data_IF_177990381022
#
_entry.id   IF_177990381022
#
_cell.length_a   1.000
_cell.length_b   1.000
_cell.length_c   1.000
_cell.angle_alpha   90.00
_cell.angle_beta   90.00
_cell.angle_gamma   90.00
#
_symmetry.space_group_name_H-M   'P 1'
#
loop_
_entity.id
_entity.type
_entity.pdbx_description
1 polymer ?
#
# COMPACT_ATOMS: atom_id res chain seq x y z
N UNK A 1 9.48 12.81 16.17
CA UNK A 1 8.39 13.02 15.30
C UNK A 1 9.19 12.59 13.66
N UNK A 2 8.85 11.55 13.23
CA UNK A 2 9.23 10.83 12.10
C UNK A 2 8.56 11.61 10.95
N UNK A 3 9.68 11.93 9.98
CA UNK A 3 9.39 12.68 8.82
C UNK A 3 8.83 11.74 7.70
N UNK A 4 8.00 12.02 6.64
CA UNK A 4 7.53 11.18 5.29
C UNK A 4 8.94 10.96 4.69
N UNK A 5 9.49 10.09 4.51
CA UNK A 5 10.64 10.00 3.31
C UNK A 5 10.43 8.97 2.08
N UNK A 6 10.03 10.03 0.72
CA UNK A 6 9.59 9.09 -0.06
C UNK A 6 10.05 9.76 -1.08
N UNK A 7 11.01 7.91 -1.31
CA UNK A 7 11.75 8.64 -2.66
C UNK A 7 11.46 8.62 -3.97
N UNK A 8 12.16 9.47 -4.67
CA UNK A 8 11.83 10.21 -5.77
C UNK A 8 11.54 9.31 -6.96
N UNK A 9 12.23 7.66 -6.93
CA UNK A 9 12.42 6.76 -7.81
C UNK A 9 10.95 5.65 -7.10
N UNK A 10 10.12 6.10 -5.79
CA UNK A 10 8.86 5.34 -5.85
C UNK A 10 7.70 6.33 -6.47
N UNK A 11 7.98 7.50 -5.93
CA UNK A 11 6.92 8.31 -6.76
C UNK A 11 7.17 7.97 -8.23
N UNK A 12 8.02 8.39 -8.88
CA UNK A 12 8.11 7.72 -10.54
C UNK A 12 7.70 6.45 -10.85
N UNK A 13 7.51 5.54 -9.91
CA UNK A 13 6.66 4.87 -10.22
C UNK A 13 5.62 4.46 -9.86
N UNK A 14 4.94 5.68 -8.94
CA UNK A 14 3.66 5.30 -8.76
C UNK A 14 2.83 6.16 -9.90
N UNK A 15 3.33 7.25 -9.95
CA UNK A 15 3.11 8.02 -11.23
C UNK A 15 2.73 7.55 -12.81
N UNK A 16 3.51 6.29 -12.85
CA UNK A 16 3.17 5.42 -14.47
C UNK A 16 2.22 4.55 -13.51
N UNK A 17 1.48 4.56 -12.97
CA UNK A 17 0.16 3.68 -12.57
C UNK A 17 -0.79 4.33 -12.78
N UNK A 18 -0.70 5.77 -12.76
CA UNK A 18 -2.28 6.54 -13.65
C UNK A 18 -2.46 6.41 -14.96
N UNK A 19 -1.60 5.96 -15.52
CA UNK A 19 -1.71 5.51 -17.25
C UNK A 19 -2.69 3.95 -17.35
N UNK A 20 -1.44 3.03 -16.65
CA UNK A 20 -1.75 2.02 -16.90
C UNK A 20 -3.06 1.47 -15.79
N UNK A 21 -3.40 1.89 -14.57
CA UNK A 21 -3.85 1.30 -13.47
C UNK A 21 -4.28 2.62 -12.55
N UNK A 22 -5.27 3.49 -13.27
CA UNK A 22 -5.96 4.78 -12.34
C UNK A 22 -6.03 4.62 -11.15
N UNK A 23 -7.08 3.42 -10.67
CA UNK A 23 -7.86 2.74 -9.52
C UNK A 23 -6.46 2.76 -8.92
N UNK A 24 -5.21 1.65 -8.53
CA UNK A 24 -4.41 1.53 -8.18
C UNK A 24 -3.43 3.46 -7.72
N UNK A 25 -3.17 3.94 -8.64
CA UNK A 25 -2.77 5.67 -8.59
C UNK A 25 -3.68 5.85 -7.62
N UNK A 26 -5.09 6.40 -7.60
CA UNK A 26 -5.72 7.02 -7.07
C UNK A 26 -5.54 6.52 -5.67
N UNK A 27 -6.20 5.66 -5.33
CA UNK A 27 -6.09 4.93 -3.91
C UNK A 27 -4.82 5.07 -3.31
N UNK A 28 -3.62 4.89 -3.90
CA UNK A 28 -2.21 5.48 -3.48
C UNK A 28 -2.07 7.45 -3.08
N UNK A 29 -2.51 8.04 -4.42
CA UNK A 29 -2.56 9.49 -3.94
C UNK A 29 -3.47 9.93 -2.51
N UNK A 30 -5.16 8.71 -2.41
CA UNK A 30 -5.72 9.36 -1.46
C UNK A 30 -5.14 8.93 0.06
N UNK A 31 -4.23 7.48 0.04
CA UNK A 31 -3.79 7.07 1.24
C UNK A 31 -2.34 8.20 1.16
N UNK A 32 -1.94 8.78 0.63
CA UNK A 32 -0.86 9.37 0.80
C UNK A 32 -1.22 10.99 1.42
N UNK A 33 -2.36 11.36 0.47
CA UNK A 33 -2.37 13.23 1.16
C UNK A 33 -3.34 12.99 2.22
N UNK A 34 -4.65 11.99 2.22
CA UNK A 34 -5.91 11.95 3.33
C UNK A 34 -5.43 11.73 4.62
N UNK A 35 -4.10 10.31 4.79
CA UNK A 35 -4.01 10.00 5.80
C UNK A 35 -3.14 10.83 6.69
N UNK A 36 -3.65 12.05 8.10
CA UNK A 36 -3.02 12.43 8.78
C UNK A 36 -3.16 11.45 9.98
N UNK A 37 -2.57 11.05 10.78
CA UNK A 37 -0.87 11.29 10.94
C UNK A 37 0.15 9.92 10.47
N UNK A 38 0.17 9.41 9.52
CA UNK A 38 0.93 8.24 8.71
C UNK A 38 2.22 8.96 8.52
N UNK A 39 3.13 8.10 8.76
CA UNK A 39 4.37 8.11 8.32
C UNK A 39 4.54 7.35 6.93
N UNK A 40 5.28 7.77 5.77
CA UNK A 40 5.79 6.86 5.08
C UNK A 40 7.36 7.04 4.67
N UNK A 41 7.69 5.83 4.87
CA UNK A 41 8.75 5.30 4.37
C UNK A 41 8.90 4.33 3.67
N UNK A 42 9.60 4.79 2.54
CA UNK A 42 9.77 4.26 1.20
C UNK A 42 10.82 4.06 0.49
N UNK A 43 11.20 2.94 -0.21
CA UNK A 43 12.39 2.47 -0.97
C UNK A 43 11.85 2.43 -2.50
N UNK A 44 12.92 2.01 -3.46
CA UNK A 44 12.56 2.17 -5.02
C UNK A 44 11.30 1.34 -5.35
N UNK A 45 10.59 0.10 -4.96
CA UNK A 45 9.63 -0.91 -5.03
C UNK A 45 8.89 -1.10 -3.78
N UNK A 46 8.98 -0.07 -2.53
CA UNK A 46 7.96 -0.61 -1.38
C UNK A 46 7.56 0.78 -1.06
N UNK A 47 6.67 0.96 0.02
CA UNK A 47 7.09 2.00 0.84
C UNK A 47 6.29 0.75 2.26
N UNK A 48 6.71 1.30 3.38
CA UNK A 48 6.23 1.28 5.18
C UNK A 48 5.19 2.36 5.32
N UNK A 49 3.74 1.96 5.90
CA UNK A 49 3.24 3.03 6.27
C UNK A 49 2.70 2.87 7.71
N UNK A 50 3.19 3.80 8.86
CA UNK A 50 3.67 3.86 10.27
C UNK A 50 2.28 4.76 10.36
N UNK A 51 1.82 4.22 12.05
CA UNK A 51 1.64 5.18 13.15
C UNK A 51 1.54 5.32 13.79
N UNK A 52 1.86 6.44 14.72
CA UNK A 52 2.45 6.51 15.95
C UNK A 52 3.72 5.55 15.97
N UNK A 53 3.79 4.88 16.70
CA UNK A 53 4.81 3.41 17.08
C UNK A 53 4.29 2.35 16.61
N UNK A 54 2.85 1.96 15.75
CA UNK A 54 2.94 0.97 14.92
C UNK A 54 3.36 0.98 13.63
N UNK A 55 3.53 -0.28 13.35
CA UNK A 55 3.91 -0.38 11.26
C UNK A 55 2.22 -0.95 11.14
N UNK A 56 1.46 -0.36 9.96
CA UNK A 56 0.33 -0.28 9.55
C UNK A 56 0.32 -1.74 8.47
N UNK A 57 1.03 -1.09 7.55
CA UNK A 57 0.98 -1.82 6.13
C UNK A 57 2.48 -1.33 5.44
N UNK A 58 2.49 -2.57 4.52
CA UNK A 58 3.39 -2.43 3.45
C UNK A 58 2.77 -2.64 1.83
N UNK A 59 3.11 -1.53 1.38
CA UNK A 59 2.96 -1.65 -0.16
C UNK A 59 3.86 -1.96 -1.00
N UNK A 60 3.73 -3.23 -1.81
CA UNK A 60 4.94 -3.21 -2.79
C UNK A 60 4.19 -3.07 -4.40
N UNK A 61 4.82 -2.56 -5.05
CA UNK A 61 5.14 -2.36 -6.46
C UNK A 61 5.07 -3.98 -7.13
N UNK A 62 4.14 -4.02 -8.11
CA UNK A 62 4.09 -5.78 -8.65
C UNK A 62 4.56 -5.12 -10.21
N UNK A 63 5.53 -5.80 -10.94
CA UNK A 63 5.47 -5.38 -12.92
C UNK A 63 5.45 -4.26 -13.46
N UNK A 64 5.79 -2.99 -12.68
CA UNK A 64 5.53 -1.90 -13.46
C UNK A 64 6.78 -2.12 -14.75
N UNK A 65 5.78 -2.02 -15.73
CA UNK A 65 6.07 -1.60 -17.09
C UNK A 65 5.57 -3.43 -17.86
N UNK A 66 4.95 -4.32 -17.60
CA UNK A 66 4.72 -4.90 -17.57
C UNK A 66 3.24 -5.63 -17.41
N UNK A 67 2.53 -6.27 -18.03
CA UNK A 67 0.99 -6.79 -18.23
C UNK A 67 0.45 -6.85 -16.78
N UNK A 68 1.36 -7.12 -16.01
CA UNK A 68 1.05 -7.66 -13.81
C UNK A 68 1.20 -6.40 -13.25
N UNK A 69 1.52 -4.97 -13.94
CA UNK A 69 1.49 -3.58 -12.94
C UNK A 69 0.50 -3.61 -12.25
N UNK A 70 0.65 -3.48 -11.08
CA UNK A 70 0.12 -3.04 -9.38
C UNK A 70 0.43 -2.47 -8.51
N UNK A 71 -0.26 -3.27 -7.18
CA UNK A 71 0.00 -2.81 -6.06
C UNK A 71 0.10 -4.10 -5.03
N UNK A 72 0.94 -4.17 -3.97
CA UNK A 72 0.11 -5.20 -3.40
C UNK A 72 0.08 -4.29 -1.72
N UNK A 73 -1.10 -4.50 -1.10
CA UNK A 73 -0.95 -4.47 0.20
C UNK A 73 -0.92 -5.69 1.04
N UNK A 74 0.24 -5.74 2.12
CA UNK A 74 0.25 -6.75 2.86
C UNK A 74 0.21 -6.78 4.30
N UNK A 75 -1.06 -7.79 5.15
CA UNK A 75 -0.91 -7.77 6.30
C UNK A 75 0.16 -8.26 7.37
N UNK A 76 1.31 -8.76 6.69
CA UNK A 76 2.09 -8.39 7.59
C UNK A 76 3.75 -8.04 6.86
N UNK A 77 5.10 -7.69 7.47
CA UNK A 77 5.66 -7.07 7.00
C UNK A 77 7.11 -8.42 7.03
N UNK A 78 7.49 -9.02 5.46
CA UNK A 78 8.38 -9.32 5.34
C UNK A 78 9.85 -8.87 5.91
N UNK A 79 9.95 -9.17 7.01
CA UNK A 79 11.66 -8.35 7.32
C UNK A 79 11.61 -7.99 9.28
N UNK A 80 13.07 -7.47 9.36
CA UNK A 80 12.68 -6.57 10.85
C UNK A 80 12.39 -5.65 10.30
N UNK A 81 11.25 -5.15 11.74
CA UNK A 81 11.01 -3.80 11.86
C UNK A 81 12.06 -2.75 12.60
N UNK A 82 11.93 -1.83 12.37
CA UNK A 82 12.30 -0.81 13.01
C UNK A 82 12.39 -1.19 15.14
N UNK A 83 13.90 -0.54 15.17
CA UNK A 83 13.54 -1.00 16.63
C UNK A 83 12.77 0.51 17.78
N UNK A 84 12.14 -0.77 18.06
CA UNK A 84 10.64 0.48 18.77
C UNK A 84 9.41 0.68 18.64
N UNK A 85 9.25 -0.21 17.21
CA UNK A 85 8.12 -0.25 16.45
C UNK A 85 7.34 -1.49 16.58
N UNK A 86 5.43 -2.03 17.02
CA UNK A 86 4.79 -2.24 16.82
C UNK A 86 4.32 -3.21 15.85
N UNK A 87 4.35 -4.40 15.07
CA UNK A 87 3.50 -4.71 13.88
C UNK A 87 1.98 -4.62 14.51
N UNK A 88 1.52 -3.55 14.01
CA UNK A 88 -0.40 -3.31 14.30
C UNK A 88 -1.02 -3.95 12.77
N UNK A 89 -0.50 -4.28 11.91
CA UNK A 89 -0.98 -4.94 10.56
C UNK A 89 -2.67 -5.45 10.65
N UNK A 90 -2.86 -5.80 11.77
CA UNK A 90 -4.05 -6.54 12.22
C UNK A 90 -4.70 -5.66 12.59
N UNK A 91 -5.04 -3.98 12.60
CA UNK A 91 -5.68 -2.97 12.92
C UNK A 91 -6.29 -2.81 11.71
N UNK A 92 -5.42 -3.18 10.23
CA UNK A 92 -6.14 -2.88 9.30
C UNK A 92 -6.58 -4.15 8.08
N UNK A 93 -6.38 -5.06 8.10
CA UNK A 93 -6.26 -6.29 7.83
C UNK A 93 -6.45 -7.56 8.62
N UNK A 94 -7.61 -8.26 7.93
CA UNK A 94 -8.42 -8.23 6.88
C UNK A 94 -9.72 -6.90 6.71
N UNK A 95 -9.88 -7.09 7.74
CA UNK A 95 -11.43 -6.27 7.43
C UNK A 95 -11.35 -4.93 7.18
N UNK A 96 -10.58 -3.72 7.61
CA UNK A 96 -10.64 -2.47 7.02
C UNK A 96 -10.60 -2.17 5.57
N UNK A 97 -9.51 -2.40 5.18
CA UNK A 97 -8.88 -2.52 3.85
C UNK A 97 -9.59 -3.60 3.34
N UNK A 98 -10.14 -5.00 2.93
CA UNK A 98 -11.17 -4.87 2.01
C UNK A 98 -11.87 -4.67 2.35
N UNK A 99 -13.18 -4.31 3.43
CA UNK A 99 -14.46 -3.27 3.44
C UNK A 99 -14.22 -2.06 2.64
N UNK A 100 -12.97 -1.47 3.00
CA UNK A 100 -12.49 -0.11 1.63
C UNK A 100 -12.76 -0.39 -0.04
N UNK A 101 -11.94 -1.87 -0.18
CA UNK A 101 -11.73 -2.12 -1.58
C UNK A 101 -13.37 -2.45 -1.87
N UNK A 102 -13.96 -2.82 -1.12
CA UNK A 102 -15.67 -3.45 -1.38
C UNK A 102 -16.71 -2.68 -1.90
N UNK A 103 -16.17 -1.74 -0.91
CA UNK A 103 -17.39 -0.32 -0.93
C UNK A 103 -16.79 0.70 -2.39
N UNK A 104 -15.83 0.43 -2.78
CA UNK A 104 -15.12 0.61 -3.97
C UNK A 104 -15.96 -0.09 -5.11
N UNK A 105 -16.33 -0.79 -4.74
CA UNK A 105 -16.51 -1.85 -5.94
C UNK A 105 -14.96 -2.66 -6.51
N UNK A 106 -14.05 -3.06 -6.02
CA UNK A 106 -12.94 -3.35 -6.27
C UNK A 106 -12.74 -4.81 -6.95
N UNK A 107 -13.51 -5.55 -5.71
CA UNK A 107 -13.62 -7.30 -6.10
C UNK A 107 -14.72 -7.20 -7.39
N UNK A 108 -15.47 -6.59 -7.63
CA UNK A 108 -16.88 -6.66 -8.41
C UNK A 108 -16.20 -6.20 -9.55
N UNK A 109 -15.77 -5.21 -9.89
CA UNK A 109 -14.84 -4.58 -11.31
C UNK A 109 -13.83 -5.16 -11.05
N UNK A 110 -13.20 -6.06 -10.50
CA UNK A 110 -11.56 -6.71 -10.90
C UNK A 110 -10.47 -5.84 -10.80
N UNK A 111 -10.60 -5.03 -10.21
CA UNK A 111 -9.67 -3.90 -9.95
C UNK A 111 -8.52 -4.50 -8.74
N UNK A 112 -9.36 -5.37 -7.68
CA UNK A 112 -8.76 -5.60 -7.24
C UNK A 112 -8.90 -7.16 -6.51
N UNK A 113 -7.88 -7.64 -6.08
CA UNK A 113 -7.57 -9.46 -5.79
C UNK A 113 -7.07 -9.29 -4.84
N UNK A 114 -7.86 -10.94 -4.08
CA UNK A 114 -7.20 -11.46 -2.77
C UNK A 114 -6.12 -12.59 -3.14
N UNK A 115 -4.67 -12.41 -2.44
CA UNK A 115 -4.50 -13.83 -2.60
C UNK A 115 -4.26 -14.82 -1.13
N UNK A 116 -3.55 -16.02 -1.33
CA UNK A 116 -3.72 -17.00 -0.32
C UNK A 116 -3.36 -16.55 1.23
N UNK A 117 -2.52 -15.44 0.91
CA UNK A 117 -1.24 -15.54 2.31
C UNK A 117 -2.59 -13.73 2.81
N UNK A 118 -4.02 -13.55 2.44
CA UNK A 118 -3.93 -12.36 2.76
C UNK A 118 -3.49 -10.92 2.09
N UNK A 119 -2.94 -11.38 1.17
CA UNK A 119 -2.12 -10.38 0.59
C UNK A 119 -3.59 -9.59 0.26
N UNK A 120 -4.10 -8.29 -0.53
CA UNK A 120 -4.67 -7.60 -1.38
C UNK A 120 -3.83 -7.09 -2.88
N UNK A 121 -4.37 -7.64 -3.71
CA UNK A 121 -3.81 -7.18 -5.14
C UNK A 121 -4.64 -5.89 -5.89
N UNK A 122 -3.99 -4.82 -6.10
CA UNK A 122 -4.87 -4.05 -6.82
C UNK A 122 -4.29 -3.58 -8.21
N UNK A 123 -5.17 -3.53 -8.93
CA UNK A 123 -4.19 -3.11 -10.66
C UNK A 123 -5.97 -2.34 -11.23
#
# INVERSE_FOLDING_TARGET
MFENRIAAAYVARRDLLKSTFPAAHSFLMNLQERSAPVVWLSAKKSAHVYWQDGFLLQIRFVGIGEPNTGIRLQPNHAGKLVEGTVNRCGLLFPEVIENLVEVHGGFVARWASRLDDGTLEIR
#
